data_IF_026538555631
#
_entry.id   IF_026538555631
#
_cell.length_a   1.000
_cell.length_b   1.000
_cell.length_c   1.000
_cell.angle_alpha   90.00
_cell.angle_beta   90.00
_cell.angle_gamma   90.00
#
_symmetry.space_group_name_H-M   'P 1'
#
loop_
_entity.id
_entity.type
_entity.pdbx_description
1 polymer ?
#
# COMPACT_ATOMS: atom_id res chain seq x y z
N UNK A 1 11.22 19.39 -8.86
CA UNK A 1 10.21 18.98 -9.20
C UNK A 1 10.22 18.55 -10.34
N UNK A 2 9.57 17.18 -10.71
CA UNK A 2 9.50 16.12 -11.49
C UNK A 2 8.42 15.74 -12.54
N UNK A 3 9.33 15.98 -13.80
CA UNK A 3 8.13 15.72 -15.00
C UNK A 3 7.96 14.24 -15.64
N UNK A 4 6.44 14.47 -15.59
CA UNK A 4 5.86 13.05 -16.57
C UNK A 4 6.27 13.16 -17.63
N UNK A 5 7.29 11.88 -17.91
CA UNK A 5 7.68 11.56 -19.04
C UNK A 5 6.82 10.67 -19.90
N UNK A 6 5.91 9.95 -18.97
CA UNK A 6 4.95 8.76 -19.94
C UNK A 6 4.61 7.65 -18.54
N UNK A 7 3.47 6.79 -19.27
CA UNK A 7 3.39 5.63 -17.94
C UNK A 7 3.59 4.24 -19.16
N UNK A 8 3.66 3.35 -18.25
CA UNK A 8 3.91 1.57 -19.34
C UNK A 8 2.24 0.72 -18.59
N UNK A 9 1.56 0.09 -19.80
CA UNK A 9 0.49 -0.47 -19.16
C UNK A 9 1.45 -1.89 -19.07
N UNK A 10 1.69 -2.75 -17.95
CA UNK A 10 2.09 -3.87 -17.50
C UNK A 10 0.94 -5.05 -17.84
N UNK A 11 -0.25 -4.93 -18.39
CA UNK A 11 -0.76 -6.19 -18.84
C UNK A 11 -0.35 -6.90 -19.69
N UNK A 12 -0.03 -5.84 -20.86
CA UNK A 12 0.46 -6.13 -22.19
C UNK A 12 1.54 -6.25 -22.39
N UNK A 13 2.46 -6.39 -21.28
CA UNK A 13 4.20 -6.35 -21.42
C UNK A 13 4.28 -7.71 -20.37
N UNK A 14 5.52 -8.07 -20.93
CA UNK A 14 6.28 -9.70 -20.38
C UNK A 14 7.86 -9.17 -19.89
N UNK A 15 8.18 -9.66 -18.45
CA UNK A 15 9.40 -8.86 -18.02
C UNK A 15 10.63 -10.27 -18.28
N UNK A 16 11.29 -9.82 -18.86
CA UNK A 16 12.64 -10.92 -19.32
C UNK A 16 13.99 -10.36 -18.72
N UNK A 17 14.67 -11.42 -17.88
CA UNK A 17 15.88 -10.76 -17.16
C UNK A 17 16.76 -11.45 -18.23
N UNK A 18 17.88 -10.28 -18.24
CA UNK A 18 18.89 -10.30 -19.32
C UNK A 18 19.71 -9.94 -18.21
N UNK A 19 20.80 -10.87 -18.53
CA UNK A 19 22.24 -11.85 -18.16
C UNK A 19 23.27 -10.65 -18.59
N UNK A 20 24.33 -10.19 -17.95
CA UNK A 20 25.07 -9.23 -18.12
C UNK A 20 25.99 -10.04 -19.27
N UNK A 21 25.63 -9.02 -20.68
CA UNK A 21 27.22 -9.46 -21.56
C UNK A 21 26.63 -8.31 -22.74
N UNK A 22 26.76 -9.16 -24.23
CA UNK A 22 26.29 -8.70 -25.26
C UNK A 22 24.74 -9.08 -25.51
N UNK A 23 23.82 -7.79 -25.27
CA UNK A 23 22.41 -8.17 -25.87
C UNK A 23 22.25 -8.34 -27.18
N UNK A 24 21.42 -9.58 -27.85
CA UNK A 24 21.51 -10.18 -29.47
C UNK A 24 20.42 -8.98 -29.69
N UNK A 25 19.40 -8.34 -29.36
CA UNK A 25 18.88 -7.94 -29.72
C UNK A 25 18.97 -6.26 -30.21
N UNK A 26 19.87 -5.77 -29.24
CA UNK A 26 20.11 -4.44 -29.32
C UNK A 26 21.77 -3.91 -29.76
N UNK A 27 22.55 -5.34 -30.01
CA UNK A 27 24.08 -5.53 -29.90
C UNK A 27 24.92 -4.74 -29.16
N UNK A 28 24.25 -3.94 -27.97
CA UNK A 28 24.93 -3.45 -27.38
C UNK A 28 25.32 -4.41 -25.74
N UNK A 29 26.67 -3.96 -25.06
CA UNK A 29 26.64 -4.50 -23.69
C UNK A 29 26.24 -3.96 -22.68
N UNK A 30 25.00 -4.81 -21.96
CA UNK A 30 24.55 -4.38 -21.29
C UNK A 30 24.60 -5.18 -19.88
N UNK A 31 24.78 -4.24 -18.50
CA UNK A 31 25.09 -4.55 -17.28
C UNK A 31 23.53 -3.92 -16.24
N UNK A 32 23.44 -5.66 -15.50
CA UNK A 32 22.16 -5.13 -14.51
C UNK A 32 20.91 -5.14 -15.67
N UNK A 33 20.62 -5.00 -16.28
CA UNK A 33 19.69 -5.35 -17.43
C UNK A 33 18.30 -6.17 -17.27
N UNK A 34 17.44 -5.63 -17.89
CA UNK A 34 16.26 -6.65 -17.61
C UNK A 34 15.23 -6.02 -19.00
N UNK A 35 14.52 -7.00 -19.85
CA UNK A 35 13.45 -6.39 -20.73
C UNK A 35 12.23 -6.65 -20.55
N UNK A 36 11.40 -5.49 -21.23
CA UNK A 36 9.90 -5.72 -20.79
C UNK A 36 9.67 -5.95 -22.52
N UNK A 37 8.61 -6.54 -22.97
CA UNK A 37 8.63 -7.28 -24.18
C UNK A 37 7.01 -7.42 -24.28
N UNK A 38 6.26 -6.69 -25.30
CA UNK A 38 4.90 -6.65 -25.64
C UNK A 38 4.67 -7.91 -25.80
N UNK A 39 3.48 -8.61 -25.44
CA UNK A 39 2.87 -9.50 -25.75
C UNK A 39 2.59 -10.12 -27.33
N UNK A 40 2.35 -8.64 -27.75
CA UNK A 40 2.12 -8.57 -29.47
C UNK A 40 3.45 -8.98 -30.34
N UNK A 41 4.82 -8.72 -29.38
CA UNK A 41 6.21 -8.47 -29.80
C UNK A 41 6.29 -7.25 -31.14
N UNK A 42 6.13 -6.38 -31.10
CA UNK A 42 6.27 -4.95 -31.80
C UNK A 42 7.00 -4.28 -31.24
N UNK A 43 7.06 -3.94 -29.18
CA UNK A 43 7.74 -3.44 -28.68
C UNK A 43 8.22 -4.21 -27.53
N UNK A 44 9.73 -3.72 -27.63
CA UNK A 44 10.79 -4.16 -26.78
C UNK A 44 11.43 -2.81 -26.05
N UNK A 45 11.21 -2.94 -24.47
CA UNK A 45 12.01 -2.36 -23.71
C UNK A 45 13.16 -2.22 -23.15
N UNK A 46 14.76 -1.89 -23.28
CA UNK A 46 15.43 -2.11 -22.23
C UNK A 46 15.65 -1.23 -20.92
N UNK A 47 15.97 -2.03 -20.12
CA UNK A 47 15.95 -1.26 -18.55
C UNK A 47 16.95 -1.40 -17.75
N UNK A 48 18.18 -0.76 -17.67
CA UNK A 48 19.48 -0.76 -16.75
C UNK A 48 19.44 -0.37 -15.31
N UNK A 49 20.15 -1.26 -14.52
CA UNK A 49 20.05 -0.72 -13.24
C UNK A 49 21.41 -0.11 -12.99
N UNK A 50 21.92 0.36 -12.44
CA UNK A 50 22.89 0.55 -11.92
C UNK A 50 23.68 -0.24 -10.92
N UNK A 51 22.57 -0.85 -10.39
CA UNK A 51 23.51 -2.03 -9.16
C UNK A 51 22.51 -3.13 -9.66
N UNK A 52 23.07 -4.11 -8.68
CA UNK A 52 22.83 -5.45 -9.18
C UNK A 52 21.60 -5.87 -8.57
N UNK A 53 21.70 -5.31 -6.64
CA UNK A 53 20.80 -5.32 -6.46
C UNK A 53 19.40 -5.02 -7.01
N UNK A 54 19.63 -3.53 -7.47
CA UNK A 54 18.45 -2.71 -7.77
C UNK A 54 17.87 -3.64 -8.91
N UNK A 55 18.28 -3.94 -10.05
CA UNK A 55 17.93 -5.08 -10.94
C UNK A 55 16.86 -5.80 -9.80
N UNK A 56 17.37 -6.87 -9.15
CA UNK A 56 17.03 -7.76 -8.16
C UNK A 56 15.28 -7.33 -7.28
N UNK A 57 15.50 -6.12 -7.03
CA UNK A 57 14.56 -5.62 -6.51
C UNK A 57 13.20 -5.16 -7.58
N UNK A 58 13.30 -4.64 -8.82
CA UNK A 58 12.92 -4.77 -9.84
C UNK A 58 11.79 -6.00 -10.16
N UNK A 59 12.67 -6.76 -10.31
CA UNK A 59 12.40 -8.31 -10.90
C UNK A 59 11.53 -9.11 -10.43
N UNK A 60 11.66 -8.83 -8.46
CA UNK A 60 11.00 -8.88 -7.64
C UNK A 60 9.54 -8.01 -7.66
N UNK A 61 9.89 -7.16 -7.20
CA UNK A 61 8.47 -5.98 -7.64
C UNK A 61 7.76 -6.14 -8.93
N UNK A 62 8.03 -6.36 -10.26
CA UNK A 62 7.15 -7.15 -11.57
C UNK A 62 6.86 -8.53 -10.61
N UNK A 63 7.19 -9.40 -10.49
CA UNK A 63 6.26 -10.25 -9.88
C UNK A 63 5.04 -10.34 -9.05
N UNK A 64 5.85 -9.63 -7.91
CA UNK A 64 4.91 -9.36 -6.69
C UNK A 64 3.33 -8.36 -7.43
N UNK A 65 3.72 -7.47 -8.23
CA UNK A 65 2.54 -7.11 -8.97
C UNK A 65 1.19 -8.07 -9.78
N UNK A 66 2.08 -8.70 -10.83
CA UNK A 66 1.46 -10.20 -11.15
C UNK A 66 0.36 -10.80 -10.07
N UNK A 67 1.52 -10.94 -9.38
CA UNK A 67 0.71 -12.14 -7.98
C UNK A 67 -0.56 -11.07 -7.22
N UNK A 68 -0.11 -9.66 -7.20
CA UNK A 68 -1.14 -8.46 -6.75
C UNK A 68 -2.57 -8.88 -7.41
N UNK A 69 -2.36 -8.08 -8.91
CA UNK A 69 -3.10 -7.99 -9.88
C UNK A 69 -3.82 -9.39 -10.04
N UNK A 70 -3.53 -10.53 -9.81
CA UNK A 70 -4.06 -11.82 -9.90
C UNK A 70 -4.89 -12.01 -8.49
N UNK A 71 -4.38 -12.01 -7.26
CA UNK A 71 -4.81 -11.91 -6.29
C UNK A 71 -6.31 -10.83 -6.37
N UNK A 72 -5.98 -9.47 -6.42
CA UNK A 72 -7.11 -8.83 -6.32
C UNK A 72 -8.31 -8.80 -7.72
N UNK A 73 -8.16 -9.57 -8.51
CA UNK A 73 -9.42 -9.88 -9.64
C UNK A 73 -10.04 -11.44 -8.94
N UNK A 74 -9.18 -12.16 -8.47
CA UNK A 74 -10.00 -13.37 -7.51
C UNK A 74 -10.67 -12.94 -6.52
N UNK A 75 -10.08 -11.95 -5.53
CA UNK A 75 -11.01 -11.32 -4.77
C UNK A 75 -12.48 -10.90 -4.64
N UNK A 76 -12.16 -10.27 -6.10
CA UNK A 76 -12.62 -8.61 -6.83
C UNK A 76 -12.24 -7.41 -5.89
N UNK A 77 -11.49 -6.88 -5.73
CA UNK A 77 -11.01 -5.87 -4.99
C UNK A 77 -10.83 -5.07 -5.93
N UNK A 78 -11.91 -4.09 -5.91
CA UNK A 78 -11.31 -2.77 -6.51
C UNK A 78 -11.61 -1.45 -5.86
N UNK A 79 -11.03 -0.70 -6.35
CA UNK A 79 -10.92 0.80 -5.37
C UNK A 79 -12.20 1.39 -5.66
N UNK A 80 -13.04 1.68 -4.73
CA UNK A 80 -14.62 2.62 -5.13
C UNK A 80 -13.95 3.89 -5.64
N UNK A 81 -14.82 4.21 -6.13
CA UNK A 81 -15.03 5.67 -6.49
C UNK A 81 -15.41 7.16 -5.58
N UNK A 82 -15.83 6.54 -4.30
CA UNK A 82 -15.76 7.24 -3.06
C UNK A 82 -14.55 6.92 -2.41
N UNK A 83 -13.74 5.86 -2.65
CA UNK A 83 -12.42 5.87 -2.13
C UNK A 83 -11.69 7.31 -3.06
N UNK A 84 -11.76 7.09 -4.25
CA UNK A 84 -11.06 8.02 -4.94
C UNK A 84 -10.89 9.06 -4.74
N UNK A 85 -12.35 9.53 -4.85
CA UNK A 85 -12.62 11.02 -4.45
C UNK A 85 -11.92 11.31 -2.89
N UNK A 86 -12.19 10.98 -1.85
CA UNK A 86 -11.74 11.44 -0.55
C UNK A 86 -9.99 11.13 -0.54
N UNK A 87 -9.66 10.30 -1.54
CA UNK A 87 -7.60 10.40 -1.77
C UNK A 87 -7.44 11.36 -2.63
N UNK A 88 -8.20 12.00 -3.67
CA UNK A 88 -7.87 13.69 -4.16
C UNK A 88 -7.95 14.00 -3.06
N UNK A 89 -8.78 14.74 -2.53
CA UNK A 89 -9.47 15.53 -1.61
C UNK A 89 -8.49 16.09 -0.57
N UNK A 90 -8.12 14.19 0.04
CA UNK A 90 -7.01 14.54 0.96
C UNK A 90 -5.34 15.10 0.55
N UNK A 91 -5.38 14.20 -0.74
CA UNK A 91 -4.25 15.34 -1.71
C UNK A 91 -3.74 16.77 -1.43
N UNK A 92 -5.48 17.44 -2.38
CA UNK A 92 -5.29 18.77 -2.31
C UNK A 92 -5.08 19.58 -0.86
N UNK A 93 -5.38 18.83 0.13
CA UNK A 93 -5.69 19.38 1.61
C UNK A 93 -4.11 19.83 1.54
N UNK A 94 -3.51 21.32 1.37
CA UNK A 94 -2.12 22.25 1.48
C UNK A 94 -2.31 22.05 3.07
N UNK A 95 -1.33 20.51 3.77
CA UNK A 95 -0.58 20.44 5.03
C UNK A 95 0.16 22.04 5.21
N UNK A 96 -0.25 23.02 6.31
CA UNK A 96 0.20 23.90 6.77
C UNK A 96 1.41 23.05 7.05
N UNK A 97 2.72 23.99 6.29
CA UNK A 97 4.27 23.37 6.61
C UNK A 97 4.49 23.51 8.25
N UNK A 98 4.36 22.11 9.10
CA UNK A 98 4.06 21.63 10.11
C UNK A 98 4.35 20.70 10.81
N UNK A 99 5.69 20.55 10.22
CA UNK A 99 6.35 18.81 10.93
C UNK A 99 5.55 17.45 10.13
N UNK A 100 6.91 17.07 9.38
CA UNK A 100 7.07 15.49 8.71
C UNK A 100 6.63 14.80 9.75
N UNK A 101 5.12 14.03 9.66
CA UNK A 101 5.04 12.97 9.94
C UNK A 101 5.41 11.88 8.93
N UNK A 102 6.68 11.39 9.96
CA UNK A 102 7.46 10.64 8.86
C UNK A 102 6.42 9.00 8.31
N UNK A 103 5.66 9.31 7.53
CA UNK A 103 5.11 8.33 6.89
C UNK A 103 6.37 7.34 6.05
N UNK A 104 7.85 7.42 6.52
CA UNK A 104 8.59 5.89 6.19
C UNK A 104 7.83 4.64 6.52
N UNK A 105 6.46 4.73 5.90
CA UNK A 105 5.94 3.15 5.57
C UNK A 105 5.94 2.55 4.40
N UNK A 106 6.87 1.91 3.91
CA UNK A 106 6.75 0.87 2.41
C UNK A 106 5.28 0.76 2.13
N UNK A 107 4.70 1.19 1.32
CA UNK A 107 3.82 0.69 0.51
C UNK A 107 3.60 -0.47 0.75
N UNK A 108 4.37 -1.44 0.48
CA UNK A 108 4.56 -2.76 0.55
C UNK A 108 3.60 -3.53 1.96
N UNK A 109 3.78 -2.44 3.45
CA UNK A 109 3.23 -3.20 4.31
C UNK A 109 2.02 -2.63 5.08
N UNK A 110 1.18 -2.17 3.90
CA UNK A 110 -0.18 -1.91 3.96
C UNK A 110 -0.80 -2.61 3.07
N UNK A 111 -0.34 -3.19 1.90
CA UNK A 111 -0.71 -4.35 0.83
C UNK A 111 -0.85 -5.43 2.01
N UNK A 112 0.25 -5.87 2.37
CA UNK A 112 1.04 -7.36 3.56
C UNK A 112 -0.14 -7.38 4.51
N UNK A 113 -0.40 -6.40 5.02
CA UNK A 113 -1.52 -6.58 6.17
C UNK A 113 -2.64 -6.35 6.21
N UNK A 114 -2.74 -6.69 4.53
CA UNK A 114 -4.54 -7.04 4.69
C UNK A 114 -4.98 -8.17 4.70
N UNK A 115 -4.49 -8.70 6.27
CA UNK A 115 -5.27 -10.36 6.02
C UNK A 115 -6.55 -9.90 6.37
N UNK A 116 -7.23 -11.27 5.76
CA UNK A 116 -8.85 -11.48 5.67
C UNK A 116 -9.13 -11.36 7.23
N UNK A 117 -10.31 -10.55 7.93
CA UNK A 117 -10.78 -11.39 8.77
C UNK A 117 -11.18 -12.44 9.10
N UNK A 118 -10.31 -13.15 9.72
CA UNK A 118 -10.15 -14.64 10.13
C UNK A 118 -11.12 -15.25 11.34
N UNK A 119 -12.39 -15.57 10.95
CA UNK A 119 -13.78 -15.37 11.26
C UNK A 119 -13.22 -16.69 12.49
N UNK A 120 -13.38 -16.07 14.02
CA UNK A 120 -12.90 -17.06 15.19
C UNK A 120 -13.52 -18.30 15.16
N UNK A 121 -13.34 -19.39 14.48
CA UNK A 121 -13.48 -20.20 14.79
C UNK A 121 -13.05 -20.59 15.97
N UNK A 122 -13.98 -20.32 17.23
CA UNK A 122 -13.47 -21.58 18.30
C UNK A 122 -14.86 -20.97 19.23
N UNK A 123 -15.65 -22.30 19.34
CA UNK A 123 -17.30 -22.15 20.26
C UNK A 123 -16.41 -22.13 21.74
N UNK A 124 -16.15 -21.02 22.71
CA UNK A 124 -16.19 -21.58 24.26
C UNK A 124 -16.99 -22.84 24.74
N UNK A 125 -16.92 -24.02 25.47
CA UNK A 125 -17.52 -24.88 25.78
C UNK A 125 -17.95 -24.00 27.12
N UNK A 126 -19.31 -24.02 27.54
CA UNK A 126 -19.88 -24.01 28.75
C UNK A 126 -19.20 -23.79 29.96
N UNK A 127 -18.93 -22.41 30.68
CA UNK A 127 -18.69 -22.74 31.95
C UNK A 127 -20.11 -21.56 32.29
N UNK A 128 -20.86 -22.35 33.01
CA UNK A 128 -21.61 -21.28 33.60
C UNK A 128 -21.14 -20.51 34.84
N UNK A 129 -20.97 -19.29 34.79
CA UNK A 129 -20.70 -18.40 35.69
C UNK A 129 -21.82 -17.72 36.07
N UNK A 130 -22.13 -17.82 37.42
CA UNK A 130 -23.19 -17.14 37.60
C UNK A 130 -23.27 -15.54 37.71
N UNK A 131 -24.45 -14.82 37.49
CA UNK A 131 -24.29 -13.34 37.48
C UNK A 131 -24.52 -12.88 38.67
N UNK A 132 -23.15 -12.25 39.42
CA UNK A 132 -23.48 -11.17 39.72
C UNK A 132 -23.14 -9.79 39.64
N UNK A 133 -24.49 -9.43 39.75
CA UNK A 133 -24.73 -8.03 39.69
C UNK A 133 -23.68 -6.92 40.00
N UNK A 134 -23.48 -5.89 38.65
CA UNK A 134 -22.57 -4.92 38.81
C UNK A 134 -23.06 -3.82 40.09
N UNK A 135 -22.90 -3.40 40.85
CA UNK A 135 -23.13 -2.74 41.90
C UNK A 135 -23.16 -1.01 40.96
N UNK A 136 -24.27 -0.45 41.02
CA UNK A 136 -24.17 1.14 40.81
C UNK A 136 -23.05 1.98 41.25
N UNK A 137 -22.09 2.60 41.08
CA UNK A 137 -21.52 4.00 41.72
C UNK A 137 -22.07 5.20 40.92
N UNK A 138 -21.79 5.83 41.62
CA UNK A 138 -22.35 7.37 40.90
C UNK A 138 -21.52 8.17 40.21
N UNK A 139 -21.69 8.63 39.11
CA UNK A 139 -20.85 9.27 37.80
C UNK A 139 -20.32 10.76 38.48
N UNK A 140 -18.99 10.64 38.29
CA UNK A 140 -18.82 12.29 39.12
C UNK A 140 -18.37 12.99 38.35
N UNK A 141 -19.35 13.02 36.88
CA UNK A 141 -19.34 13.79 35.30
C UNK A 141 -19.89 15.22 35.64
N UNK A 142 -20.77 15.58 36.07
CA UNK A 142 -21.51 17.37 36.02
C UNK A 142 -20.79 18.03 37.47
N UNK A 143 -19.69 17.50 38.31
CA UNK A 143 -19.10 18.76 39.19
C UNK A 143 -18.55 19.46 38.98
N UNK A 144 -17.90 19.63 37.51
CA UNK A 144 -16.65 20.40 37.19
C UNK A 144 -16.92 21.49 36.00
N UNK A 145 -17.85 21.94 35.90
CA UNK A 145 -18.50 22.96 34.98
C UNK A 145 -18.79 24.26 35.29
N UNK A 146 -18.45 24.49 36.90
CA UNK A 146 -19.15 25.90 37.50
C UNK A 146 -17.87 26.19 38.36
N UNK A 147 -16.31 26.51 38.07
CA UNK A 147 -15.19 26.93 38.64
C UNK A 147 -14.40 27.51 38.04
N UNK A 148 -14.82 28.17 37.10
CA UNK A 148 -14.28 29.05 36.02
C UNK A 148 -14.48 30.06 35.79
N UNK A 149 -15.31 30.91 36.60
CA UNK A 149 -15.77 32.16 36.07
C UNK A 149 -15.75 33.22 37.25
N UNK A 150 -14.82 34.03 37.83
CA UNK A 150 -15.33 35.14 38.35
C UNK A 150 -15.58 36.39 37.81
N UNK A 151 -16.76 36.52 37.33
CA UNK A 151 -16.81 38.37 37.21
C UNK A 151 -17.65 38.85 38.26
N UNK A 152 -16.61 39.69 38.76
CA UNK A 152 -17.54 40.96 39.05
C UNK A 152 -16.73 42.20 39.83
N UNK A 153 -16.72 43.15 38.98
CA UNK A 153 -17.23 44.62 39.17
C UNK A 153 -15.68 45.45 39.42
#
# INVERSE_FOLDING_TARGET
MLYCKGRMDMDQMEVVDVEDGKEKDFNVSVKNALKLCSLAGDEVHLLCAKKPEQKQRWLRAFQDERRQVQHDRETGFSITEVQKKQAMLNACKSHPAGKPKAMTRPYCDFLLRQKQPSLPSRVPQQQVFMLAEPKRKATTFWQNIGRLTPFKK
#
